data_IF_485385422524
#
_entry.id   IF_485385422524
#
_cell.length_a   1.000
_cell.length_b   1.000
_cell.length_c   1.000
_cell.angle_alpha   90.00
_cell.angle_beta   90.00
_cell.angle_gamma   90.00
#
_symmetry.space_group_name_H-M   'P 1'
#
loop_
_entity.id
_entity.type
_entity.pdbx_description
1 polymer ?
#
# COMPACT_ATOMS: atom_id res chain seq x y z
N UNK A 1 -12.24 2.45 -16.24
CA UNK A 1 -11.64 3.64 -16.11
C UNK A 1 -10.48 3.69 -14.98
N UNK A 2 -9.35 3.52 -14.91
CA UNK A 2 -9.21 3.01 -13.53
C UNK A 2 -7.99 4.22 -13.57
N UNK A 3 -8.96 5.86 -12.66
CA UNK A 3 -8.62 6.35 -11.98
C UNK A 3 -9.60 6.42 -10.77
N UNK A 4 -8.74 6.28 -9.56
CA UNK A 4 -9.76 6.55 -8.31
C UNK A 4 -9.43 7.86 -7.74
N UNK A 5 -10.24 8.62 -7.05
CA UNK A 5 -9.92 9.83 -6.65
C UNK A 5 -10.67 9.66 -4.96
N UNK A 6 -9.97 9.58 -3.95
CA UNK A 6 -10.16 9.07 -3.04
C UNK A 6 -11.00 10.55 -2.39
N UNK A 7 -11.97 10.29 -1.36
CA UNK A 7 -12.95 10.94 -0.67
C UNK A 7 -11.65 11.32 0.20
N UNK A 8 -11.80 12.91 0.35
CA UNK A 8 -10.42 13.54 1.37
C UNK A 8 -11.25 14.68 1.70
N UNK A 9 -10.68 15.65 2.51
CA UNK A 9 -10.87 17.17 2.88
C UNK A 9 -10.76 17.68 2.32
N UNK A 10 -11.62 19.12 1.93
CA UNK A 10 -11.26 19.71 0.70
C UNK A 10 -9.82 20.41 0.45
N UNK A 11 -9.21 20.29 1.54
CA UNK A 11 -7.36 20.57 1.61
C UNK A 11 -6.65 20.08 1.01
N UNK A 12 -7.37 18.78 0.75
CA UNK A 12 -6.43 17.49 0.42
C UNK A 12 -6.76 16.90 -0.92
N UNK A 13 -5.91 16.29 -1.83
CA UNK A 13 -6.17 15.45 -2.72
C UNK A 13 -5.20 14.23 -2.34
N UNK A 14 -5.92 13.37 -2.67
CA UNK A 14 -5.60 11.83 -2.41
C UNK A 14 -6.05 10.80 -3.67
N UNK A 15 -4.75 10.09 -4.61
CA UNK A 15 -5.69 9.17 -5.82
C UNK A 15 -4.83 7.91 -6.23
N UNK A 16 -5.22 7.30 -6.61
CA UNK A 16 -4.84 6.35 -7.39
C UNK A 16 -4.89 5.91 -8.98
N UNK A 17 -3.49 5.79 -9.80
CA UNK A 17 -3.96 5.40 -11.39
C UNK A 17 -3.92 4.22 -11.24
N UNK A 18 -4.65 4.02 -12.99
CA UNK A 18 -4.38 2.68 -13.63
C UNK A 18 -3.65 3.11 -15.03
N UNK A 19 -4.07 1.96 -15.88
CA UNK A 19 -3.31 1.90 -16.91
C UNK A 19 -4.31 3.14 -18.20
N UNK A 20 -4.93 3.49 -17.91
CA UNK A 20 -5.81 4.36 -18.28
C UNK A 20 -5.78 5.60 -18.50
N UNK A 21 -5.19 6.25 -17.24
CA UNK A 21 -5.01 7.40 -16.88
C UNK A 21 -4.04 8.03 -16.39
N UNK A 22 -2.81 8.70 -16.31
CA UNK A 22 -1.51 8.54 -15.70
C UNK A 22 -1.99 10.08 -14.39
N UNK A 23 -0.73 10.56 -13.67
CA UNK A 23 -1.01 11.69 -13.17
C UNK A 23 -1.05 13.12 -13.46
N UNK A 24 -1.09 13.15 -14.93
CA UNK A 24 -2.00 14.20 -16.03
C UNK A 24 -2.87 14.39 -16.00
N UNK A 25 -3.82 13.84 -15.79
CA UNK A 25 -5.55 13.51 -15.31
C UNK A 25 -5.39 14.67 -14.18
N UNK A 26 -4.48 14.69 -13.26
CA UNK A 26 -4.88 15.88 -12.28
C UNK A 26 -3.80 17.31 -12.86
N UNK A 27 -3.58 17.39 -13.91
CA UNK A 27 -2.64 18.57 -14.18
C UNK A 27 -1.36 18.24 -13.66
N UNK A 28 -0.92 17.21 -12.87
CA UNK A 28 0.03 16.96 -12.56
C UNK A 28 1.44 16.65 -13.59
N UNK A 29 2.73 17.22 -13.31
CA UNK A 29 3.74 16.34 -13.76
C UNK A 29 4.88 15.59 -13.23
N UNK A 30 4.92 13.99 -14.06
CA UNK A 30 6.35 13.22 -12.89
C UNK A 30 7.71 14.32 -12.82
N UNK A 31 7.66 15.17 -13.25
CA UNK A 31 8.78 15.79 -12.81
C UNK A 31 8.65 17.06 -11.47
N UNK A 32 7.64 17.25 -11.59
CA UNK A 32 7.17 18.40 -9.85
C UNK A 32 6.38 17.19 -9.35
N UNK A 33 7.02 16.03 -8.87
CA UNK A 33 6.42 15.08 -7.96
C UNK A 33 7.64 15.06 -6.97
N UNK A 34 7.61 14.38 -5.61
CA UNK A 34 8.18 13.56 -4.46
C UNK A 34 8.07 12.28 -5.27
N UNK A 35 8.97 11.47 -6.12
CA UNK A 35 8.53 10.14 -6.72
C UNK A 35 10.25 9.57 -6.44
N UNK A 36 9.71 8.60 -5.39
CA UNK A 36 11.08 7.55 -4.89
C UNK A 36 11.40 6.86 -6.28
N UNK A 37 13.02 6.55 -5.92
CA UNK A 37 13.34 5.22 -6.50
C UNK A 37 13.66 4.17 -5.44
N UNK A 38 12.24 3.61 -5.32
CA UNK A 38 11.80 2.49 -4.73
C UNK A 38 12.67 1.15 -4.61
N UNK A 39 12.94 0.55 -3.89
CA UNK A 39 14.17 -0.82 -3.45
C UNK A 39 13.60 -1.60 -2.94
N UNK A 40 12.27 -1.47 -2.15
CA UNK A 40 11.90 -2.42 -1.28
C UNK A 40 12.45 -2.52 0.06
N UNK A 41 12.55 -1.45 0.39
CA UNK A 41 13.19 -1.31 1.48
C UNK A 41 12.02 -0.81 2.67
N UNK A 42 12.17 0.07 3.94
CA UNK A 42 11.62 0.67 5.13
C UNK A 42 12.42 2.10 5.28
N UNK A 43 12.85 2.96 4.33
CA UNK A 43 13.55 3.79 4.16
C UNK A 43 12.20 4.85 4.19
N UNK A 44 11.95 6.05 4.85
CA UNK A 44 11.23 7.36 4.61
C UNK A 44 11.78 8.51 4.92
N UNK A 45 11.47 9.18 4.08
CA UNK A 45 11.91 10.49 3.71
C UNK A 45 11.08 11.49 3.94
N UNK A 46 11.65 12.61 4.42
CA UNK A 46 10.76 14.07 4.41
C UNK A 46 11.59 14.87 2.78
N UNK A 47 10.51 15.57 2.18
CA UNK A 47 10.71 16.02 1.37
C UNK A 47 9.88 17.31 1.32
N UNK A 48 10.61 18.51 1.05
CA UNK A 48 9.72 20.00 0.32
C UNK A 48 9.92 20.49 -0.44
N UNK A 49 10.57 19.59 -1.65
CA UNK A 49 10.73 20.04 -3.06
C UNK A 49 10.55 18.62 -3.99
N UNK A 50 10.01 18.88 -5.30
CA UNK A 50 10.27 17.96 -6.36
C UNK A 50 11.66 17.07 -6.41
N UNK A 51 11.39 16.08 -6.83
CA UNK A 51 12.96 15.07 -6.96
C UNK A 51 12.70 13.22 -6.62
N UNK A 52 13.63 12.73 -6.88
CA UNK A 52 13.89 11.41 -6.81
C UNK A 52 14.45 11.06 -6.10
N UNK A 53 14.15 10.66 -4.53
CA UNK A 53 15.59 10.35 -3.74
C UNK A 53 15.80 8.85 -4.14
N UNK A 54 16.61 8.23 -3.48
CA UNK A 54 17.68 6.93 -3.87
C UNK A 54 17.32 6.07 -2.59
N UNK A 55 17.07 5.18 -3.00
CA UNK A 55 16.86 3.97 -1.99
C UNK A 55 15.61 4.41 -0.97
N UNK A 56 14.32 4.96 -1.59
CA UNK A 56 13.26 5.17 -0.27
C UNK A 56 12.11 4.86 -1.24
N UNK A 57 11.07 4.39 -0.30
CA UNK A 57 10.41 3.18 -0.26
C UNK A 57 8.80 4.44 0.38
N UNK A 58 9.11 5.20 1.15
CA UNK A 58 8.04 6.37 1.65
C UNK A 58 8.68 7.93 1.69
N UNK A 59 7.60 8.10 0.97
CA UNK A 59 7.93 10.21 1.34
C UNK A 59 7.02 10.42 2.27
N UNK A 60 7.08 11.90 2.65
CA UNK A 60 6.46 12.87 3.75
C UNK A 60 6.64 13.85 3.45
N UNK A 61 5.38 14.77 3.21
CA UNK A 61 5.89 16.43 3.21
C UNK A 61 4.56 17.11 4.06
N UNK A 62 4.96 18.81 4.40
CA UNK A 62 4.33 19.69 4.79
C UNK A 62 3.89 20.61 3.83
N UNK A 63 4.40 20.06 2.35
CA UNK A 63 4.45 21.58 1.68
C UNK A 63 3.23 21.52 0.90
N UNK A 64 2.31 22.56 0.95
CA UNK A 64 1.08 22.59 -0.08
C UNK A 64 1.96 22.96 -1.80
N UNK A 65 1.11 22.28 -2.28
CA UNK A 65 1.30 21.99 -3.82
C UNK A 65 2.29 21.05 -4.01
N UNK A 66 3.18 20.59 -3.40
CA UNK A 66 3.89 19.40 -3.12
C UNK A 66 3.48 17.74 -3.28
N UNK A 67 2.80 16.71 -5.16
CA UNK A 67 2.55 15.89 -4.36
C UNK A 67 3.53 15.26 -4.49
N UNK A 68 3.40 14.05 -2.78
CA UNK A 68 4.29 12.29 -2.83
C UNK A 68 3.46 11.85 -3.27
N UNK A 69 4.59 10.79 -4.03
CA UNK A 69 3.49 9.90 -4.83
C UNK A 69 4.37 8.66 -4.40
N UNK A 70 4.10 7.32 -4.75
CA UNK A 70 4.86 6.33 -4.89
C UNK A 70 3.69 5.34 -6.29
N UNK A 71 4.92 4.48 -6.59
CA UNK A 71 4.45 3.54 -8.59
C UNK A 71 4.67 2.05 -7.29
N UNK A 72 2.84 1.56 -8.18
CA UNK A 72 2.83 -0.15 -7.47
C UNK A 72 2.41 -1.13 -8.84
N UNK A 73 3.18 -1.90 -8.64
CA UNK A 73 2.32 -3.28 -9.85
C UNK A 73 2.40 -4.03 -8.90
N UNK A 74 0.90 -4.01 -8.00
CA UNK A 74 0.58 -5.64 -6.88
C UNK A 74 1.00 -5.22 -5.20
N UNK A 75 2.73 -4.17 -5.33
CA UNK A 75 2.39 -4.06 -3.91
C UNK A 75 1.65 -3.18 -3.40
N UNK A 76 1.37 -2.61 -1.88
CA UNK A 76 0.34 -2.07 -1.29
C UNK A 76 0.49 -0.23 -1.33
N UNK A 77 -0.04 0.55 -2.01
CA UNK A 77 0.25 2.25 -1.63
C UNK A 77 -0.25 2.05 -0.28
N UNK A 78 0.43 3.02 0.46
CA UNK A 78 -0.58 3.28 1.80
C UNK A 78 -0.42 4.88 1.56
N UNK A 79 -1.48 5.44 1.75
CA UNK A 79 -1.52 7.21 1.79
C UNK A 79 -2.12 7.36 2.90
N UNK A 80 -1.15 8.25 3.55
CA UNK A 80 -1.39 9.13 5.16
C UNK A 80 -1.77 10.04 5.29
N UNK A 81 -2.55 10.66 6.16
CA UNK A 81 -2.07 12.32 6.12
C UNK A 81 -2.71 12.60 7.97
N UNK A 82 -2.14 13.39 8.72
CA UNK A 82 -2.28 13.72 9.85
C UNK A 82 -3.33 15.67 9.45
N UNK A 83 -4.55 15.24 9.78
CA UNK A 83 -5.29 16.25 9.24
C UNK A 83 -5.38 17.74 10.27
N UNK A 84 -5.16 17.37 11.24
CA UNK A 84 -4.41 18.72 12.81
C UNK A 84 -2.98 19.49 11.92
N UNK A 85 -1.62 18.30 11.98
CA UNK A 85 -0.79 18.85 11.16
C UNK A 85 -0.20 19.56 10.16
N UNK A 86 -1.86 18.95 8.84
CA UNK A 86 -1.59 19.05 7.79
C UNK A 86 -0.15 18.45 6.90
N UNK A 87 0.03 17.26 7.45
CA UNK A 87 0.98 16.33 6.83
C UNK A 87 0.55 15.52 6.19
N UNK A 88 0.88 15.20 5.15
CA UNK A 88 0.86 14.08 3.96
C UNK A 88 1.88 12.83 4.14
N UNK A 89 2.02 11.94 3.62
CA UNK A 89 2.90 10.86 2.96
C UNK A 89 2.22 9.79 2.23
N UNK A 90 3.19 9.29 1.36
CA UNK A 90 2.94 8.18 0.42
C UNK A 90 3.77 7.13 0.89
N UNK A 91 3.19 5.91 0.90
CA UNK A 91 4.20 4.80 1.63
C UNK A 91 3.88 3.66 0.42
N UNK A 92 5.20 2.90 0.09
CA UNK A 92 5.63 2.07 -1.15
C UNK A 92 5.50 0.38 -0.07
N UNK A 93 4.46 -0.04 0.43
CA UNK A 93 4.40 -1.54 1.45
C UNK A 93 4.35 -2.45 0.69
N UNK A 94 5.34 -3.18 0.01
CA UNK A 94 5.83 -4.21 -0.59
C UNK A 94 6.00 -5.22 0.79
N UNK A 95 6.13 -6.42 0.44
CA UNK A 95 5.91 -7.67 1.54
C UNK A 95 7.39 -7.53 2.37
N UNK A 96 8.41 -7.31 1.69
CA UNK A 96 9.77 -6.90 2.33
C UNK A 96 9.36 -5.43 3.73
N UNK A 97 9.03 -4.49 2.99
CA UNK A 97 8.83 -3.27 3.61
C UNK A 97 7.55 -3.15 4.78
N UNK A 98 6.47 -3.97 4.46
CA UNK A 98 5.52 -4.40 5.35
C UNK A 98 6.60 -5.10 6.65
N UNK A 99 6.90 -6.31 6.26
CA UNK A 99 7.95 -7.32 7.16
C UNK A 99 8.87 -6.17 8.08
N UNK A 100 9.79 -5.11 7.05
CA UNK A 100 10.47 -4.11 8.01
C UNK A 100 9.44 -3.14 9.01
N UNK A 101 8.11 -2.88 8.29
CA UNK A 101 7.27 -1.72 9.68
C UNK A 101 7.56 -0.60 8.53
N UNK A 102 7.46 -0.67 7.52
CA UNK A 102 7.51 1.01 6.99
C UNK A 102 6.31 1.99 6.98
N UNK A 103 5.12 1.33 7.34
CA UNK A 103 4.50 1.64 7.20
C UNK A 103 4.17 2.97 9.16
N UNK A 104 4.78 2.06 10.00
CA UNK A 104 4.90 2.19 11.02
C UNK A 104 5.99 3.22 11.38
N UNK A 105 7.00 3.25 10.81
CA UNK A 105 8.46 4.02 10.47
C UNK A 105 7.74 5.25 9.78
N UNK A 106 6.42 5.13 9.35
CA UNK A 106 6.21 6.49 8.20
C UNK A 106 5.59 7.36 9.28
N UNK A 107 4.81 6.57 10.15
CA UNK A 107 3.62 7.21 11.42
C UNK A 107 4.53 7.91 12.21
N UNK A 108 5.63 7.47 13.04
CA UNK A 108 6.26 7.96 13.93
C UNK A 108 7.44 8.64 13.36
N UNK A 109 7.88 8.78 12.35
CA UNK A 109 8.14 9.76 11.48
C UNK A 109 7.22 11.22 11.40
N UNK A 110 6.10 10.61 10.90
CA UNK A 110 5.05 11.94 11.02
C UNK A 110 4.98 13.14 12.23
N UNK A 111 5.58 12.48 13.38
CA UNK A 111 5.39 12.72 14.71
C UNK A 111 4.12 13.51 14.76
N UNK A 112 3.04 12.35 15.09
CA UNK A 112 1.86 13.28 15.13
C UNK A 112 1.30 13.13 16.59
N UNK A 113 0.95 14.17 17.02
CA UNK A 113 0.78 14.66 18.27
C UNK A 113 -0.57 13.94 18.86
N UNK A 114 -1.41 12.98 18.09
CA UNK A 114 -2.15 12.11 18.23
C UNK A 114 -2.54 11.00 17.32
N UNK A 115 -1.57 10.26 17.16
CA UNK A 115 -1.98 8.90 16.41
C UNK A 115 -3.51 8.85 15.47
N UNK A 116 -4.18 9.08 16.33
CA UNK A 116 -5.86 9.44 15.96
C UNK A 116 -6.30 10.47 14.93
N UNK A 117 -5.33 11.10 15.10
CA UNK A 117 -5.42 12.69 14.00
C UNK A 117 -4.84 11.79 12.82
N UNK A 118 -4.25 10.85 12.46
CA UNK A 118 -3.13 9.94 11.45
C UNK A 118 -5.02 9.81 10.72
N UNK A 119 -5.27 9.42 9.31
CA UNK A 119 -6.18 9.19 8.62
C UNK A 119 -5.45 8.16 7.86
N UNK A 120 -5.57 6.82 7.04
CA UNK A 120 -4.96 5.93 5.96
C UNK A 120 -5.98 5.88 5.14
N UNK A 121 -5.60 5.77 4.08
CA UNK A 121 -5.65 4.79 3.00
C UNK A 121 -5.33 4.28 2.00
N UNK A 122 -5.46 2.68 2.28
CA UNK A 122 -4.94 1.46 1.98
C UNK A 122 -5.49 1.17 0.18
N UNK A 123 -5.01 1.75 -0.89
CA UNK A 123 -5.23 1.88 -2.29
C UNK A 123 -4.60 0.28 -2.28
N UNK A 124 -5.27 0.25 -3.94
CA UNK A 124 -5.01 -0.73 -4.73
C UNK A 124 -3.88 -1.54 -5.02
N UNK A 125 -4.05 -3.10 -4.35
CA UNK A 125 -2.58 -3.80 -4.73
C UNK A 125 -3.07 -5.27 -4.83
N UNK A 126 -2.17 -6.22 -4.60
CA UNK A 126 -2.64 -7.88 -4.86
C UNK A 126 -4.04 -8.13 -3.66
N UNK A 127 -4.26 -8.79 -3.71
CA UNK A 127 -5.31 -8.99 -2.90
C UNK A 127 -4.61 -10.77 -2.36
N UNK A 128 -5.04 -11.10 -1.31
CA UNK A 128 -4.72 -12.61 -0.83
C UNK A 128 -5.31 -14.02 -1.48
N UNK A 129 -6.09 -13.87 -2.26
CA UNK A 129 -5.99 -14.45 -3.16
C UNK A 129 -5.03 -15.27 -4.30
N UNK A 130 -4.37 -14.06 -4.69
CA UNK A 130 -3.53 -13.92 -5.30
C UNK A 130 -2.11 -13.54 -5.28
N UNK A 131 -1.67 -13.55 -3.74
CA UNK A 131 -0.37 -13.30 -3.62
C UNK A 131 0.11 -14.55 -2.54
N UNK A 132 -0.04 -15.30 -3.30
CA UNK A 132 1.12 -16.96 -3.27
C UNK A 132 2.42 -16.12 -2.77
N UNK A 133 2.50 -17.33 -1.87
CA UNK A 133 4.65 -17.06 -1.63
C UNK A 133 5.09 -18.49 -0.90
N UNK A 134 5.99 -18.10 -1.32
CA UNK A 134 6.66 -19.65 -0.52
C UNK A 134 6.97 -19.25 0.56
N UNK A 135 7.27 -19.94 1.54
CA UNK A 135 7.21 -20.93 3.15
C UNK A 135 8.23 -19.72 3.78
N UNK A 136 9.48 -19.53 3.10
CA UNK A 136 10.45 -18.64 3.34
C UNK A 136 10.24 -16.80 3.59
N UNK A 137 9.24 -16.41 2.88
CA UNK A 137 8.41 -15.15 3.21
C UNK A 137 7.14 -15.18 4.14
N UNK A 138 6.24 -16.42 4.19
CA UNK A 138 5.61 -16.73 5.30
C UNK A 138 6.42 -16.97 6.67
N UNK A 139 7.55 -16.90 6.98
CA UNK A 139 8.33 -17.18 8.21
C UNK A 139 8.53 -16.38 8.40
N UNK A 140 8.74 -15.11 7.54
CA UNK A 140 9.42 -13.98 7.55
C UNK A 140 8.37 -13.20 8.53
N UNK A 141 7.21 -13.26 7.95
CA UNK A 141 6.27 -12.23 8.88
C UNK A 141 5.88 -13.03 10.33
N UNK A 142 5.68 -14.26 10.26
CA UNK A 142 5.87 -14.82 11.58
C UNK A 142 6.68 -14.46 12.99
N UNK A 143 7.78 -14.82 11.85
CA UNK A 143 9.38 -14.31 13.01
C UNK A 143 9.29 -12.71 13.38
N UNK A 144 8.80 -12.20 12.60
CA UNK A 144 7.90 -10.89 12.87
C UNK A 144 6.86 -10.01 13.38
N UNK A 145 6.20 -11.33 13.99
CA UNK A 145 5.23 -11.40 14.69
C UNK A 145 3.71 -10.18 14.51
N UNK A 146 3.65 -10.75 13.03
CA UNK A 146 2.62 -10.78 12.69
C UNK A 146 1.34 -11.44 13.02
N UNK A 147 -0.05 -11.34 13.00
CA UNK A 147 -0.85 -11.77 13.01
C UNK A 147 -0.84 -13.15 12.53
N UNK A 148 -0.73 -13.85 12.35
CA UNK A 148 -0.86 -15.07 11.12
C UNK A 148 -2.45 -15.59 11.24
N UNK A 149 -3.48 -16.00 11.90
CA UNK A 149 -4.87 -16.03 11.74
C UNK A 149 -5.06 -14.97 11.13
N UNK A 150 -4.95 -13.49 11.14
CA UNK A 150 -5.87 -12.50 10.46
C UNK A 150 -5.27 -12.21 8.64
N UNK A 151 -3.53 -12.39 8.82
CA UNK A 151 -2.81 -11.91 7.55
C UNK A 151 -2.62 -13.08 6.47
N UNK A 152 -2.62 -14.49 6.98
CA UNK A 152 -2.89 -15.65 6.35
C UNK A 152 -3.90 -16.56 6.85
N UNK A 153 -5.31 -16.18 6.77
CA UNK A 153 -6.12 -17.29 6.96
C UNK A 153 -6.32 -18.75 6.29
N UNK A 154 -5.94 -18.21 4.92
CA UNK A 154 -6.01 -19.35 4.06
C UNK A 154 -4.80 -20.80 4.15
N UNK A 155 -4.68 -21.09 5.23
CA UNK A 155 -3.45 -21.97 5.17
C UNK A 155 -3.77 -23.61 4.84
N UNK A 156 -3.25 -24.08 3.76
CA UNK A 156 -3.39 -25.28 3.85
C UNK A 156 -1.71 -25.24 4.77
N UNK A 157 -2.00 -26.16 5.74
CA UNK A 157 -1.01 -26.79 6.45
C UNK A 157 0.03 -27.81 5.59
N UNK A 158 1.60 -27.57 5.63
CA UNK A 158 2.31 -28.37 5.11
C UNK A 158 1.93 -29.96 5.43
N UNK A 159 1.47 -29.92 6.68
CA UNK A 159 1.17 -31.38 7.28
C UNK A 159 -0.57 -32.22 7.26
N UNK A 160 -1.24 -31.30 6.31
CA UNK A 160 -2.86 -31.96 6.08
C UNK A 160 -3.41 -31.53 6.70
N UNK A 161 -3.70 -30.60 7.54
CA UNK A 161 -4.51 -30.00 8.38
C UNK A 161 -6.22 -29.58 7.46
N UNK A 162 -7.12 -29.54 7.57
CA UNK A 162 -8.29 -29.24 6.87
C UNK A 162 -8.51 -27.88 6.84
N UNK A 163 -8.84 -27.18 5.69
CA UNK A 163 -9.37 -25.93 5.78
C UNK A 163 -10.74 -26.08 6.64
N UNK A 164 -10.87 -25.02 7.88
CA UNK A 164 -12.13 -25.07 8.73
C UNK A 164 -11.72 -23.27 9.16
N UNK A 165 -12.76 -22.91 8.06
CA UNK A 165 -13.64 -21.48 8.92
C UNK A 165 -13.05 -20.61 7.56
N UNK A 166 -13.69 -20.70 6.19
CA UNK A 166 -13.82 -19.74 5.53
C UNK A 166 -15.36 -19.41 4.90
N UNK A 167 -15.74 -18.37 5.27
CA UNK A 167 -17.18 -18.27 5.18
C UNK A 167 -17.70 -18.11 3.46
N UNK A 168 -16.70 -18.25 2.62
CA UNK A 168 -17.03 -18.20 1.21
C UNK A 168 -16.17 -19.25 0.73
N UNK A 169 -16.72 -20.58 -0.27
CA UNK A 169 -15.66 -21.14 -1.24
C UNK A 169 -14.67 -20.87 -2.13
N UNK A 170 -14.12 -21.07 -2.79
CA UNK A 170 -12.78 -20.54 -4.15
C UNK A 170 -14.14 -20.32 -5.17
N UNK A 171 -13.92 -19.20 -5.65
CA UNK A 171 -14.86 -19.37 -6.80
C UNK A 171 -14.47 -20.47 -8.08
N UNK A 172 -15.95 -21.52 -8.51
CA UNK A 172 -15.48 -22.86 -9.45
C UNK A 172 -14.37 -22.92 -10.10
N UNK A 173 -13.38 -23.87 -10.02
CA UNK A 173 -12.58 -24.23 -11.05
C UNK A 173 -11.19 -23.55 -10.67
N UNK A 174 -10.79 -23.19 -9.54
CA UNK A 174 -9.41 -22.56 -9.12
C UNK A 174 -8.58 -23.45 -7.82
N UNK A 175 -7.82 -23.82 -8.24
CA UNK A 175 -6.88 -24.68 -7.01
C UNK A 175 -5.95 -23.42 -6.35
N UNK A 176 -6.26 -23.75 -5.47
CA UNK A 176 -5.13 -22.54 -4.35
C UNK A 176 -3.86 -23.36 -4.55
N UNK A 177 -2.78 -22.45 -5.11
CA UNK A 177 -1.53 -23.17 -5.32
C UNK A 177 -1.32 -23.82 -3.93
N UNK A 178 -0.04 -24.08 -4.06
CA UNK A 178 0.69 -25.01 -3.23
C UNK A 178 1.30 -24.09 -1.99
N UNK A 179 1.69 -22.93 -2.16
CA UNK A 179 2.56 -22.23 -0.69
C UNK A 179 0.96 -21.51 -0.03
N UNK A 180 1.71 -20.96 0.95
CA UNK A 180 1.23 -20.16 1.46
C UNK A 180 0.20 -18.56 1.09
N UNK A 181 -0.80 -18.23 1.58
CA UNK A 181 -0.45 -16.84 1.27
C UNK A 181 -0.93 -15.93 2.10
N UNK A 182 -0.75 -14.24 1.77
CA UNK A 182 -1.00 -13.33 2.37
C UNK A 182 -1.70 -12.27 2.57
N UNK A 183 -2.48 -11.97 3.08
CA UNK A 183 -2.96 -10.76 3.11
C UNK A 183 -2.10 -9.16 3.21
N UNK A 184 -1.42 -8.69 2.05
CA UNK A 184 -1.18 -7.42 2.31
C UNK A 184 -1.80 -6.19 3.03
N UNK A 185 -2.77 -6.27 2.40
CA UNK A 185 -4.00 -5.01 3.24
C UNK A 185 -4.12 -5.27 4.56
N UNK A 186 -4.69 -6.79 4.92
CA UNK A 186 -4.42 -6.77 6.34
C UNK A 186 -3.25 -6.32 7.00
N UNK A 187 -2.23 -7.15 6.54
CA UNK A 187 -0.92 -6.63 7.18
C UNK A 187 -0.28 -5.39 7.55
N UNK A 188 -0.43 -4.72 6.55
CA UNK A 188 -0.62 -2.64 6.84
C UNK A 188 -1.50 -2.08 7.54
N UNK A 189 -2.62 -2.91 7.69
CA UNK A 189 -4.14 -2.64 8.36
C UNK A 189 -3.68 -2.94 10.00
N UNK A 190 -3.27 -3.59 10.21
CA UNK A 190 -2.73 -4.11 11.70
C UNK A 190 -1.95 -3.01 12.39
N UNK A 191 -0.62 -3.23 11.67
CA UNK A 191 0.15 -2.03 11.58
C UNK A 191 0.18 -0.77 11.99
N UNK A 192 -1.14 -0.51 10.96
CA UNK A 192 -1.49 0.98 11.35
C UNK A 192 -2.28 0.94 13.34
N UNK A 193 -3.01 -0.03 13.14
CA UNK A 193 -3.72 0.01 14.22
C UNK A 193 -2.96 -0.65 15.60
N UNK A 194 -1.59 -0.89 15.59
CA UNK A 194 -0.73 -0.95 16.53
C UNK A 194 0.28 0.25 17.13
N UNK A 195 -0.22 1.09 15.80
CA UNK A 195 0.14 2.50 15.98
C UNK A 195 -0.98 3.87 16.64
N UNK A 196 -2.03 2.85 16.97
CA UNK A 196 -3.48 3.68 17.51
C UNK A 196 -3.81 4.55 16.29
N UNK A 197 -3.38 4.41 14.78
CA UNK A 197 -4.42 4.79 13.73
C UNK A 197 -5.79 4.19 13.69
N UNK A 198 -6.84 4.72 13.68
CA UNK A 198 -8.02 4.36 13.70
C UNK A 198 -8.84 4.54 12.56
N UNK A 199 -8.94 5.43 11.57
CA UNK A 199 -9.33 5.87 10.61
C UNK A 199 -8.89 5.18 9.57
N UNK A 200 -9.07 4.07 9.36
CA UNK A 200 -8.37 3.44 7.62
C UNK A 200 -9.65 2.92 6.54
N UNK A 201 -9.31 3.53 5.26
CA UNK A 201 -10.37 3.40 4.61
C UNK A 201 -9.34 2.08 3.58
N UNK A 202 -9.90 0.94 3.42
CA UNK A 202 -9.68 0.26 2.13
C UNK A 202 -10.06 -0.14 1.43
N UNK A 203 -9.79 0.21 0.05
CA UNK A 203 -9.69 0.67 -1.39
C UNK A 203 -10.43 -0.32 -1.82
N UNK A 204 -9.49 -1.77 -1.57
CA UNK A 204 -10.03 -3.13 -1.66
C UNK A 204 -9.78 -4.00 -3.88
N UNK A 205 -9.87 -2.76 -4.04
CA UNK A 205 -9.12 -3.28 -5.39
C UNK A 205 -7.94 -3.78 -6.02
N UNK A 206 -8.07 -5.41 -6.34
CA UNK A 206 -7.11 -6.21 -6.53
C UNK A 206 -6.49 -5.86 -7.92
N UNK A 207 -4.95 -5.84 -8.47
CA UNK A 207 -4.59 -5.25 -9.21
C UNK A 207 -4.41 -6.72 -10.15
N UNK A 208 -4.19 -7.53 -9.73
CA UNK A 208 -3.89 -9.15 -10.79
C UNK A 208 -5.11 -9.35 -11.25
N UNK A 209 -6.41 -9.05 -10.54
CA UNK A 209 -7.70 -9.45 -10.53
C UNK A 209 -7.97 -8.42 -11.74
N UNK A 210 -8.01 -7.54 -12.19
CA UNK A 210 -8.57 -6.02 -12.89
C UNK A 210 -7.83 -5.55 -13.58
N UNK A 211 -8.51 -6.01 -14.70
CA UNK A 211 -7.57 -5.78 -16.09
C UNK A 211 -7.05 -3.81 -16.24
N UNK A 212 -8.22 -3.09 -15.89
CA UNK A 212 -7.97 -1.66 -15.39
C UNK A 212 -6.06 -1.30 -14.43
N UNK A 213 -5.87 -2.17 -13.63
CA UNK A 213 -4.58 -1.59 -13.36
C UNK A 213 -2.97 -2.54 -13.61
N UNK A 214 -2.04 -1.81 -13.50
CA UNK A 214 -0.84 -2.56 -14.29
C UNK A 214 -0.94 -3.70 -12.58
N UNK A 215 -0.13 -4.97 -13.09
CA UNK A 215 0.05 -6.22 -12.03
C UNK A 215 1.37 -6.76 -12.77
N UNK A 216 2.50 -7.17 -11.96
CA UNK A 216 3.64 -7.50 -12.35
C UNK A 216 3.34 -9.28 -12.50
N UNK A 217 2.36 -9.51 -11.15
CA UNK A 217 1.76 -11.15 -11.41
C UNK A 217 1.09 -11.19 -12.00
N UNK A 218 0.56 -10.87 -13.05
CA UNK A 218 -0.42 -10.92 -14.15
C UNK A 218 0.51 -11.07 -15.68
N UNK A 219 1.22 -9.44 -15.89
CA UNK A 219 1.90 -9.41 -16.82
C UNK A 219 3.34 -9.44 -16.70
N UNK A 220 4.40 -8.90 -16.14
CA UNK A 220 5.83 -9.11 -15.49
C UNK A 220 6.03 -7.98 -14.94
N UNK A 221 7.65 -8.05 -14.23
CA UNK A 221 8.04 -7.33 -13.46
C UNK A 221 8.17 -5.82 -14.34
N UNK A 222 8.02 -6.04 -15.32
CA UNK A 222 8.48 -5.03 -16.29
C UNK A 222 6.84 -4.50 -16.97
N UNK A 223 5.84 -4.42 -16.49
CA UNK A 223 4.57 -3.63 -16.89
C UNK A 223 4.87 -2.69 -16.54
N UNK A 224 4.21 -1.67 -16.79
CA UNK A 224 3.43 -0.05 -16.17
C UNK A 224 3.67 -0.26 -14.59
N UNK A 225 3.30 1.01 -14.49
CA UNK A 225 2.98 1.11 -12.99
C UNK A 225 2.09 1.99 -12.67
N UNK A 226 1.41 1.57 -11.95
CA UNK A 226 0.25 2.47 -10.88
C UNK A 226 0.93 3.59 -9.99
N UNK A 227 -0.01 4.57 -10.41
CA UNK A 227 0.90 6.22 -9.15
C UNK A 227 -0.45 6.21 -8.40
N UNK A 228 0.75 6.11 -6.81
CA UNK A 228 -0.18 6.50 -5.92
C UNK A 228 -0.14 7.74 -5.19
N UNK A 229 -0.73 8.89 -5.20
CA UNK A 229 0.02 9.94 -4.47
C UNK A 229 -0.88 10.87 -3.74
N UNK A 230 -0.50 11.70 -3.22
CA UNK A 230 -1.32 12.48 -2.15
C UNK A 230 -0.67 13.75 -2.10
N UNK A 231 -1.44 14.66 -1.56
CA UNK A 231 -0.84 16.00 -1.79
C UNK A 231 -2.13 17.24 -0.64
N UNK A 232 -1.09 18.31 -0.60
CA UNK A 232 -1.99 19.39 0.61
C UNK A 232 -2.26 20.30 -0.47
N UNK A 233 -3.43 20.72 -1.08
CA UNK A 233 -3.89 21.77 -1.89
C UNK A 233 -3.43 23.45 -1.72
N UNK A 234 -3.02 23.78 -2.87
CA UNK A 234 -2.87 25.32 -2.46
C UNK A 234 -3.93 25.90 -2.44
N UNK A 235 -4.06 26.93 -1.43
CA UNK A 235 -5.13 27.53 -0.87
C UNK A 235 -5.61 29.01 -2.18
#
# INVERSE_FOLDING_TARGET
MAFILYKTPSWLTAFSTGKACGVEALGLRLKDLALPRQVHSDNVLWMREAGRPEATDAVITDKPGLCVCVKTADCIPVLLYDARQRIVAAVHAGWRGTVSRIVQKTVEKMHPINPKDIHAIIGPGISLEWFEVGDEVYDKFQSAGFPMERIAPLQTSPRGGRLSQLSSPPPRGRDWGKGPHIDLWEANKWLLEEQGVNDIYIEGTCTRASEDFFSARRETINTGRNYNGILINEE
#
